data_IF_131367254048
#
_entry.id   IF_131367254048
#
_cell.length_a   1.000
_cell.length_b   1.000
_cell.length_c   1.000
_cell.angle_alpha   90.00
_cell.angle_beta   90.00
_cell.angle_gamma   90.00
#
_symmetry.space_group_name_H-M   'P 1'
#
loop_
_entity.id
_entity.type
_entity.pdbx_description
1 polymer ?
#
# COMPACT_ATOMS: atom_id res chain seq x y z
N UNK A 12 -12.71 -13.49 -5.19
CA UNK A 12 -11.40 -12.82 -4.98
C UNK A 12 -11.10 -11.85 -6.12
N UNK A 13 -11.90 -10.81 -6.23
CA UNK A 13 -11.72 -9.80 -7.26
C UNK A 13 -10.66 -8.79 -6.87
N UNK A 14 -9.92 -8.29 -7.86
CA UNK A 14 -8.88 -7.31 -7.63
C UNK A 14 -9.23 -5.96 -8.24
N UNK A 15 -8.45 -4.94 -7.93
CA UNK A 15 -8.68 -3.61 -8.46
C UNK A 15 -7.38 -2.96 -8.91
N UNK A 16 -7.42 -2.35 -10.10
CA UNK A 16 -6.25 -1.67 -10.65
C UNK A 16 -6.45 -0.17 -10.61
N UNK A 17 -5.79 0.50 -9.67
CA UNK A 17 -5.90 1.93 -9.53
C UNK A 17 -4.67 2.64 -10.09
N UNK A 18 -4.88 3.38 -11.17
CA UNK A 18 -3.79 4.13 -11.81
C UNK A 18 -3.69 5.53 -11.22
N UNK A 19 -2.50 5.90 -10.79
CA UNK A 19 -2.27 7.22 -10.21
C UNK A 19 -0.80 7.61 -10.26
N UNK A 20 -0.52 8.89 -10.05
CA UNK A 20 0.86 9.39 -10.07
C UNK A 20 1.74 8.60 -9.11
N UNK A 21 3.01 8.47 -9.46
CA UNK A 21 3.96 7.73 -8.63
C UNK A 21 4.18 8.41 -7.29
N UNK A 22 3.29 8.13 -6.35
CA UNK A 22 3.38 8.72 -5.01
C UNK A 22 2.71 7.81 -3.98
N UNK A 23 3.47 7.43 -2.94
CA UNK A 23 2.94 6.56 -1.90
C UNK A 23 1.71 7.20 -1.24
N UNK A 24 1.69 8.53 -1.20
CA UNK A 24 0.58 9.26 -0.61
C UNK A 24 -0.75 8.82 -1.22
N UNK A 25 -0.74 8.57 -2.52
CA UNK A 25 -1.93 8.14 -3.23
C UNK A 25 -2.38 6.77 -2.74
N UNK A 26 -1.42 5.87 -2.58
CA UNK A 26 -1.71 4.52 -2.11
C UNK A 26 -2.30 4.55 -0.71
N UNK A 27 -1.67 5.34 0.16
CA UNK A 27 -2.14 5.47 1.54
C UNK A 27 -3.55 6.05 1.58
N UNK A 28 -3.80 7.03 0.71
CA UNK A 28 -5.11 7.67 0.64
C UNK A 28 -6.17 6.65 0.22
N UNK A 29 -5.84 5.84 -0.78
CA UNK A 29 -6.76 4.82 -1.27
C UNK A 29 -7.01 3.76 -0.21
N UNK A 30 -5.97 3.39 0.51
CA UNK A 30 -6.08 2.39 1.57
C UNK A 30 -6.96 2.91 2.70
N UNK A 31 -6.83 4.20 2.99
CA UNK A 31 -7.61 4.83 4.04
C UNK A 31 -9.10 4.72 3.75
N UNK A 32 -9.46 4.93 2.49
CA UNK A 32 -10.84 4.85 2.06
C UNK A 32 -11.38 3.44 2.22
N UNK A 33 -10.53 2.45 1.94
CA UNK A 33 -10.91 1.05 2.05
C UNK A 33 -11.19 0.68 3.50
N UNK A 34 -10.26 1.04 4.39
CA UNK A 34 -10.40 0.74 5.81
C UNK A 34 -11.55 1.53 6.42
N UNK A 35 -11.79 2.73 5.89
CA UNK A 35 -12.87 3.58 6.39
C UNK A 35 -14.22 2.89 6.25
N UNK A 36 -14.34 2.05 5.23
CA UNK A 36 -15.59 1.32 4.99
C UNK A 36 -15.46 -0.14 5.39
N UNK A 37 -14.52 -0.43 6.30
CA UNK A 37 -14.30 -1.79 6.77
C UNK A 37 -13.99 -2.72 5.62
N UNK A 38 -13.34 -2.20 4.59
CA UNK A 38 -12.97 -2.99 3.42
C UNK A 38 -11.72 -3.81 3.67
N UNK A 39 -11.91 -5.08 4.03
CA UNK A 39 -10.79 -5.97 4.30
C UNK A 39 -10.03 -6.29 3.02
N UNK A 40 -8.78 -5.83 2.94
CA UNK A 40 -7.95 -6.07 1.78
C UNK A 40 -7.06 -7.28 1.97
N UNK A 41 -7.09 -8.20 1.01
CA UNK A 41 -6.30 -9.42 1.07
C UNK A 41 -4.84 -9.14 0.70
N UNK A 42 -4.64 -8.21 -0.23
CA UNK A 42 -3.30 -7.85 -0.68
C UNK A 42 -3.34 -6.64 -1.61
N UNK A 43 -2.17 -6.09 -1.90
CA UNK A 43 -2.07 -4.94 -2.78
C UNK A 43 -0.62 -4.68 -3.19
N UNK A 44 -0.44 -4.09 -4.37
CA UNK A 44 0.89 -3.79 -4.88
C UNK A 44 0.81 -2.78 -6.02
N UNK A 45 1.66 -1.76 -5.97
CA UNK A 45 1.68 -0.73 -6.99
C UNK A 45 3.07 -0.61 -7.62
N UNK A 46 3.10 -0.40 -8.93
CA UNK A 46 4.35 -0.25 -9.65
C UNK A 46 4.27 0.90 -10.66
N UNK A 47 5.40 1.52 -10.94
CA UNK A 47 5.45 2.63 -11.89
C UNK A 47 5.31 2.13 -13.32
N UNK A 48 4.16 2.42 -13.94
CA UNK A 48 3.89 2.00 -15.31
C UNK A 48 4.94 2.59 -16.26
N UNK A 49 5.07 3.92 -16.25
CA UNK A 49 6.03 4.57 -17.11
C UNK A 49 6.90 5.55 -16.36
N UNK A 50 6.43 6.79 -16.23
CA UNK A 50 7.17 7.83 -15.53
C UNK A 50 6.35 8.40 -14.39
N UNK A 51 5.39 9.26 -14.74
CA UNK A 51 4.52 9.88 -13.74
C UNK A 51 3.21 9.11 -13.62
N UNK A 52 3.30 7.80 -13.82
CA UNK A 52 2.13 6.93 -13.75
C UNK A 52 2.46 5.64 -13.00
N UNK A 53 1.67 5.34 -11.97
CA UNK A 53 1.87 4.13 -11.18
C UNK A 53 0.61 3.29 -11.12
N UNK A 54 0.74 2.02 -11.50
CA UNK A 54 -0.38 1.09 -11.50
C UNK A 54 -0.49 0.40 -10.15
N UNK A 55 -1.56 0.72 -9.40
CA UNK A 55 -1.78 0.12 -8.09
C UNK A 55 -2.76 -1.04 -8.17
N UNK A 56 -2.38 -2.17 -7.60
CA UNK A 56 -3.23 -3.35 -7.59
C UNK A 56 -3.72 -3.65 -6.18
N UNK A 57 -4.96 -4.09 -6.07
CA UNK A 57 -5.55 -4.40 -4.78
C UNK A 57 -6.43 -5.64 -4.86
N UNK A 58 -6.15 -6.61 -4.00
CA UNK A 58 -6.91 -7.85 -3.95
C UNK A 58 -7.73 -7.92 -2.67
N UNK A 59 -9.05 -7.93 -2.81
CA UNK A 59 -9.94 -8.00 -1.66
C UNK A 59 -11.25 -8.70 -2.02
N UNK A 60 -11.82 -9.41 -1.06
CA UNK A 60 -13.07 -10.11 -1.27
C UNK A 60 -14.27 -9.22 -0.95
N UNK A 61 -15.35 -9.38 -1.69
CA UNK A 61 -16.55 -8.59 -1.48
C UNK A 61 -17.79 -9.37 -1.87
N UNK A 62 -18.95 -8.92 -1.38
CA UNK A 62 -20.19 -9.59 -1.69
C UNK A 62 -21.24 -8.64 -2.24
N UNK A 63 -21.32 -7.44 -1.66
CA UNK A 63 -22.29 -6.45 -2.12
C UNK A 63 -21.71 -5.61 -3.26
N UNK A 64 -22.49 -5.41 -4.34
CA UNK A 64 -22.04 -4.63 -5.49
C UNK A 64 -22.12 -3.12 -5.24
N UNK A 65 -23.04 -2.71 -4.37
CA UNK A 65 -23.21 -1.31 -4.04
C UNK A 65 -21.93 -0.72 -3.45
N UNK A 66 -21.23 -1.52 -2.66
CA UNK A 66 -20.00 -1.08 -2.03
C UNK A 66 -18.85 -1.07 -3.04
N UNK A 67 -18.77 -2.15 -3.82
CA UNK A 67 -17.73 -2.25 -4.84
C UNK A 67 -17.96 -1.22 -5.93
N UNK A 68 -19.23 -0.91 -6.18
CA UNK A 68 -19.58 0.07 -7.20
C UNK A 68 -19.28 1.48 -6.73
N UNK A 69 -19.62 1.78 -5.48
CA UNK A 69 -19.38 3.10 -4.93
C UNK A 69 -17.89 3.33 -4.70
N UNK A 70 -17.16 2.26 -4.41
CA UNK A 70 -15.73 2.35 -4.17
C UNK A 70 -15.00 2.88 -5.41
N UNK A 71 -15.32 2.30 -6.56
CA UNK A 71 -14.70 2.71 -7.82
C UNK A 71 -14.95 4.19 -8.09
N UNK A 72 -16.19 4.62 -7.94
CA UNK A 72 -16.55 6.02 -8.17
C UNK A 72 -15.81 6.93 -7.21
N UNK A 73 -15.67 6.47 -5.96
CA UNK A 73 -14.98 7.24 -4.94
C UNK A 73 -13.51 7.43 -5.31
N UNK A 74 -12.90 6.36 -5.81
CA UNK A 74 -11.50 6.41 -6.20
C UNK A 74 -11.26 7.49 -7.25
N UNK A 75 -12.28 7.76 -8.05
CA UNK A 75 -12.19 8.78 -9.09
C UNK A 75 -11.91 10.15 -8.49
N UNK A 76 -12.38 10.35 -7.26
CA UNK A 76 -12.17 11.62 -6.57
C UNK A 76 -10.79 11.71 -5.96
N UNK A 77 -10.00 10.65 -6.10
CA UNK A 77 -8.66 10.63 -5.56
C UNK A 77 -7.70 11.42 -6.45
N UNK A 78 -7.36 12.62 -5.99
CA UNK A 78 -6.44 13.48 -6.74
C UNK A 78 -5.16 12.74 -7.09
N UNK A 79 -4.88 12.61 -8.38
CA UNK A 79 -3.69 11.91 -8.81
C UNK A 79 -4.00 10.60 -9.50
N UNK A 80 -5.18 10.05 -9.23
CA UNK A 80 -5.59 8.79 -9.82
C UNK A 80 -6.27 9.02 -11.19
N UNK A 81 -5.73 8.37 -12.21
CA UNK A 81 -6.27 8.49 -13.55
C UNK A 81 -7.60 7.76 -13.70
N UNK A 82 -7.59 6.48 -13.35
CA UNK A 82 -8.79 5.65 -13.44
C UNK A 82 -8.61 4.34 -12.69
N UNK A 83 -9.70 3.60 -12.52
CA UNK A 83 -9.66 2.32 -11.83
C UNK A 83 -10.29 1.22 -12.67
N UNK A 84 -9.67 0.04 -12.65
CA UNK A 84 -10.16 -1.09 -13.41
C UNK A 84 -10.13 -2.36 -12.58
N UNK A 85 -11.28 -3.02 -12.45
CA UNK A 85 -11.38 -4.26 -11.68
C UNK A 85 -10.53 -5.36 -12.31
N UNK A 86 -9.48 -5.76 -11.59
CA UNK A 86 -8.59 -6.80 -12.08
C UNK A 86 -9.11 -8.19 -11.73
N UNK A 87 -9.01 -9.11 -12.69
CA UNK A 87 -9.47 -10.48 -12.49
C UNK A 87 -8.63 -11.47 -13.29
N UNK A 88 -8.71 -12.74 -12.93
CA UNK A 88 -7.95 -13.77 -13.62
C UNK A 88 -8.83 -14.98 -13.93
N UNK A 89 -8.36 -15.83 -14.84
CA UNK A 89 -9.11 -17.02 -15.22
C UNK A 89 -8.17 -18.18 -15.51
N UNK A 90 -8.60 -19.38 -15.13
CA UNK A 90 -7.79 -20.58 -15.34
C UNK A 90 -6.46 -20.48 -14.61
N UNK B 12 17.68 3.11 -4.48
CA UNK B 12 16.52 2.25 -4.79
C UNK B 12 16.40 1.09 -3.80
N UNK B 13 16.60 1.40 -2.52
CA UNK B 13 16.52 0.39 -1.47
C UNK B 13 15.08 0.13 -1.06
N UNK B 14 14.75 -1.13 -0.86
CA UNK B 14 13.41 -1.52 -0.45
C UNK B 14 13.33 -1.75 1.05
N UNK B 15 12.11 -1.86 1.57
CA UNK B 15 11.91 -2.08 2.98
C UNK B 15 10.74 -3.03 3.24
N UNK B 16 10.97 -4.01 4.10
CA UNK B 16 9.94 -5.00 4.44
C UNK B 16 9.41 -4.75 5.85
N UNK B 17 8.14 -4.35 5.93
CA UNK B 17 7.53 -4.08 7.22
C UNK B 17 6.58 -5.22 7.63
N UNK B 18 6.94 -5.94 8.68
CA UNK B 18 6.13 -7.04 9.18
C UNK B 18 5.20 -6.56 10.29
N UNK B 19 3.95 -6.98 10.23
CA UNK B 19 2.97 -6.60 11.23
C UNK B 19 1.79 -7.57 11.25
N UNK B 20 1.03 -7.55 12.34
CA UNK B 20 -0.13 -8.43 12.48
C UNK B 20 -1.12 -8.21 11.34
N UNK B 21 -1.72 -9.30 10.87
CA UNK B 21 -2.69 -9.23 9.78
C UNK B 21 -3.94 -8.45 10.20
N UNK B 22 -3.93 -7.14 9.97
CA UNK B 22 -5.05 -6.30 10.33
C UNK B 22 -5.37 -5.31 9.21
N UNK B 23 -6.49 -4.60 9.33
CA UNK B 23 -6.90 -3.64 8.33
C UNK B 23 -6.48 -2.22 8.71
N UNK B 24 -6.06 -2.04 9.97
CA UNK B 24 -5.63 -0.74 10.45
C UNK B 24 -4.10 -0.64 10.46
N UNK B 25 -3.45 -1.76 10.74
CA UNK B 25 -1.99 -1.79 10.78
C UNK B 25 -1.39 -1.35 9.45
N UNK B 26 -2.01 -1.80 8.36
CA UNK B 26 -1.54 -1.46 7.02
C UNK B 26 -1.59 0.06 6.83
N UNK B 27 -2.76 0.63 7.01
CA UNK B 27 -2.94 2.07 6.88
C UNK B 27 -2.02 2.82 7.85
N UNK B 28 -1.73 2.17 8.97
CA UNK B 28 -0.85 2.75 9.98
C UNK B 28 0.55 2.92 9.43
N UNK B 29 1.07 1.86 8.82
CA UNK B 29 2.40 1.91 8.23
C UNK B 29 2.45 2.89 7.07
N UNK B 30 1.43 2.85 6.23
CA UNK B 30 1.33 3.74 5.09
C UNK B 30 1.14 5.18 5.56
N UNK B 31 0.36 5.33 6.64
CA UNK B 31 0.10 6.65 7.20
C UNK B 31 1.32 7.18 7.93
N UNK B 32 1.96 6.32 8.72
CA UNK B 32 3.14 6.71 9.47
C UNK B 32 4.21 7.27 8.54
N UNK B 33 4.40 6.60 7.42
CA UNK B 33 5.38 7.03 6.43
C UNK B 33 4.84 8.18 5.60
N UNK B 34 3.52 8.17 5.38
CA UNK B 34 2.88 9.22 4.60
C UNK B 34 2.97 10.57 5.31
N UNK B 35 3.05 10.53 6.64
CA UNK B 35 3.14 11.75 7.43
C UNK B 35 4.24 12.67 6.91
N UNK B 36 5.25 12.07 6.30
CA UNK B 36 6.37 12.84 5.75
C UNK B 36 6.34 12.84 4.22
N UNK B 37 5.20 12.46 3.65
CA UNK B 37 5.04 12.42 2.19
C UNK B 37 6.17 11.63 1.54
N UNK B 38 6.70 10.65 2.26
CA UNK B 38 7.77 9.81 1.75
C UNK B 38 7.35 9.14 0.45
N UNK B 39 7.73 9.73 -0.68
CA UNK B 39 7.38 9.18 -1.98
C UNK B 39 8.03 7.81 -2.19
N UNK B 40 7.20 6.78 -2.21
CA UNK B 40 7.67 5.42 -2.39
C UNK B 40 7.55 5.00 -3.85
N UNK B 41 8.59 4.35 -4.36
CA UNK B 41 8.59 3.90 -5.76
C UNK B 41 7.68 2.69 -5.94
N UNK B 42 7.42 1.97 -4.85
CA UNK B 42 6.56 0.79 -4.91
C UNK B 42 6.08 0.40 -3.51
N UNK B 43 4.77 0.19 -3.37
CA UNK B 43 4.18 -0.19 -2.11
C UNK B 43 3.30 -1.44 -2.29
N UNK B 44 3.55 -2.47 -1.48
CA UNK B 44 2.76 -3.70 -1.59
C UNK B 44 2.79 -4.49 -0.29
N UNK B 45 1.64 -5.08 0.05
CA UNK B 45 1.51 -5.87 1.26
C UNK B 45 0.84 -7.21 0.98
N UNK B 46 1.42 -8.27 1.53
CA UNK B 46 0.88 -9.61 1.33
C UNK B 46 0.89 -10.40 2.64
N UNK B 47 -0.13 -11.21 2.84
CA UNK B 47 -0.26 -12.01 4.06
C UNK B 47 0.70 -13.21 4.01
N UNK B 48 1.49 -13.37 5.06
CA UNK B 48 2.44 -14.46 5.14
C UNK B 48 1.72 -15.79 5.34
N UNK B 49 1.10 -15.96 6.50
CA UNK B 49 0.38 -17.19 6.80
C UNK B 49 -1.10 -16.95 7.04
N UNK B 50 -1.41 -16.33 8.19
CA UNK B 50 -2.79 -16.03 8.54
C UNK B 50 -2.89 -14.71 9.28
N UNK B 51 -2.34 -14.67 10.49
CA UNK B 51 -2.37 -13.45 11.29
C UNK B 51 -1.05 -12.69 11.15
N UNK B 52 -0.51 -12.69 9.94
CA UNK B 52 0.74 -12.01 9.66
C UNK B 52 0.68 -11.26 8.34
N UNK B 53 0.92 -9.95 8.40
CA UNK B 53 0.89 -9.11 7.20
C UNK B 53 2.27 -8.56 6.89
N UNK B 54 2.82 -8.95 5.76
CA UNK B 54 4.15 -8.52 5.33
C UNK B 54 4.05 -7.43 4.27
N UNK B 55 4.49 -6.23 4.61
CA UNK B 55 4.46 -5.11 3.68
C UNK B 55 5.83 -4.92 3.03
N UNK B 56 5.84 -4.33 1.83
CA UNK B 56 7.09 -4.10 1.12
C UNK B 56 7.07 -2.75 0.43
N UNK B 57 7.96 -1.86 0.84
CA UNK B 57 8.04 -0.54 0.26
C UNK B 57 9.38 -0.33 -0.44
N UNK B 58 9.31 0.04 -1.71
CA UNK B 58 10.50 0.30 -2.50
C UNK B 58 10.61 1.78 -2.83
N UNK B 59 11.67 2.42 -2.35
CA UNK B 59 11.86 3.84 -2.58
C UNK B 59 13.34 4.18 -2.71
N UNK B 60 13.61 5.43 -3.09
CA UNK B 60 14.98 5.88 -3.25
C UNK B 60 15.54 6.42 -1.93
N UNK B 61 16.86 6.54 -1.85
CA UNK B 61 17.50 7.03 -0.65
C UNK B 61 18.09 8.43 -0.86
N UNK B 62 18.37 9.10 0.25
CA UNK B 62 18.93 10.44 0.18
C UNK B 62 19.56 10.87 1.49
N UNK B 63 18.74 10.98 2.53
CA UNK B 63 19.23 11.38 3.84
C UNK B 63 19.26 10.19 4.79
N UNK B 64 20.40 9.94 5.47
CA UNK B 64 20.54 8.83 6.40
C UNK B 64 19.74 9.04 7.68
N UNK B 65 19.57 10.30 8.07
CA UNK B 65 18.83 10.64 9.27
C UNK B 65 17.37 10.24 9.15
N UNK B 66 16.82 10.40 7.96
CA UNK B 66 15.42 10.05 7.71
C UNK B 66 15.26 8.55 7.59
N UNK B 67 16.16 7.91 6.86
CA UNK B 67 16.11 6.46 6.69
C UNK B 67 16.40 5.76 8.01
N UNK B 68 17.24 6.41 8.83
CA UNK B 68 17.58 5.85 10.13
C UNK B 68 16.44 5.99 11.12
N UNK B 69 15.83 7.18 11.14
CA UNK B 69 14.72 7.45 12.05
C UNK B 69 13.48 6.70 11.60
N UNK B 70 13.37 6.41 10.31
CA UNK B 70 12.22 5.70 9.76
C UNK B 70 12.10 4.32 10.38
N UNK B 71 13.17 3.55 10.31
CA UNK B 71 13.19 2.20 10.87
C UNK B 71 12.85 2.23 12.35
N UNK B 72 13.51 3.12 13.09
CA UNK B 72 13.27 3.25 14.52
C UNK B 72 11.82 3.64 14.80
N UNK B 73 11.27 4.48 13.92
CA UNK B 73 9.90 4.93 14.05
C UNK B 73 8.92 3.76 13.89
N UNK B 74 9.16 2.96 12.86
CA UNK B 74 8.32 1.80 12.60
C UNK B 74 8.25 0.87 13.80
N UNK B 75 9.33 0.84 14.58
CA UNK B 75 9.39 0.00 15.77
C UNK B 75 8.31 0.41 16.77
N UNK B 76 7.96 1.69 16.76
CA UNK B 76 6.95 2.21 17.67
C UNK B 76 5.54 1.93 17.16
N UNK B 77 5.44 1.28 16.01
CA UNK B 77 4.15 0.96 15.44
C UNK B 77 3.58 -0.29 16.07
N UNK B 78 2.61 -0.11 16.97
CA UNK B 78 1.97 -1.23 17.66
C UNK B 78 1.43 -2.24 16.65
N UNK B 79 1.93 -3.48 16.74
CA UNK B 79 1.49 -4.51 15.83
C UNK B 79 2.57 -4.92 14.84
N UNK B 80 3.50 -4.02 14.57
CA UNK B 80 4.58 -4.31 13.64
C UNK B 80 5.68 -5.12 14.30
N UNK B 81 6.01 -6.27 13.70
CA UNK B 81 7.03 -7.15 14.24
C UNK B 81 8.41 -6.51 14.12
N UNK B 82 8.83 -6.27 12.88
CA UNK B 82 10.13 -5.66 12.62
C UNK B 82 10.23 -5.19 11.18
N UNK B 83 11.28 -4.43 10.88
CA UNK B 83 11.51 -3.90 9.55
C UNK B 83 12.87 -4.32 9.02
N UNK B 84 12.92 -4.73 7.75
CA UNK B 84 14.16 -5.16 7.13
C UNK B 84 14.29 -4.56 5.72
N UNK B 85 15.40 -3.87 5.49
CA UNK B 85 15.67 -3.26 4.20
C UNK B 85 15.86 -4.32 3.12
N UNK B 86 14.93 -4.40 2.18
CA UNK B 86 15.00 -5.37 1.11
C UNK B 86 15.84 -4.86 -0.06
N UNK B 87 16.59 -5.76 -0.67
CA UNK B 87 17.45 -5.40 -1.81
C UNK B 87 18.14 -6.63 -2.38
N UNK B 88 19.17 -7.11 -1.68
CA UNK B 88 19.91 -8.27 -2.12
C UNK B 88 20.52 -8.05 -3.50
N UNK B 89 21.13 -9.09 -4.05
CA UNK B 89 21.74 -9.01 -5.37
C UNK B 89 20.70 -8.68 -6.45
N UNK B 90 20.77 -7.46 -6.96
CA UNK B 90 19.83 -7.03 -8.00
C UNK B 90 18.40 -7.07 -7.49
#
# INVERSE_FOLDING_TARGET
MKHHHHHHPMVLVAIQVEALDRHRLLSDVTRALADEKVNILSASVTTSGDRVAISRFTFEMGDPKHLGHLLNAVRNVEGVYDVYRVTSAA
MKHHHHHHPMVLVAIQVEALDRHRLLSDVTRALADEKVNILSASVTTSGDRVAISRFTFEMGDPKHLGHLLNAVRNVEGVYDVYRVTSAA
#
